data_IF_479234692603
#
_entry.id   IF_479234692603
#
_cell.length_a   1.000
_cell.length_b   1.000
_cell.length_c   1.000
_cell.angle_alpha   90.00
_cell.angle_beta   90.00
_cell.angle_gamma   90.00
#
_symmetry.space_group_name_H-M   'P 1'
#
loop_
_entity.id
_entity.type
_entity.pdbx_description
1 polymer ?
#
# COMPACT_ATOMS: atom_id res chain seq x y z
N UNK A 1 -7.85 10.29 -5.91
CA UNK A 1 -7.78 9.28 -4.39
C UNK A 1 -6.63 9.16 -3.56
N UNK A 2 -7.12 9.04 -2.13
CA UNK A 2 -6.61 9.40 -1.25
C UNK A 2 -5.44 8.00 -1.16
N UNK A 3 -3.82 7.87 -1.09
CA UNK A 3 -2.98 7.01 -0.74
C UNK A 3 -3.34 6.15 -0.02
N UNK A 4 -3.11 5.17 -0.41
CA UNK A 4 -3.55 3.52 0.33
C UNK A 4 -2.58 2.78 0.27
N UNK A 5 -2.05 2.12 1.28
CA UNK A 5 -1.24 0.48 1.55
C UNK A 5 -2.02 -0.51 2.15
N UNK A 6 -2.75 -1.76 0.85
CA UNK A 6 -2.79 -3.01 1.74
C UNK A 6 -1.65 -3.59 2.49
N UNK A 7 -1.81 -3.82 3.36
CA UNK A 7 -0.66 -4.78 3.94
C UNK A 7 -1.49 -6.14 4.94
N UNK A 8 -0.33 -7.24 4.86
CA UNK A 8 -0.21 -8.81 5.29
C UNK A 8 0.54 -7.95 6.71
N UNK A 9 -0.19 -8.01 7.62
CA UNK A 9 0.67 -7.22 8.96
C UNK A 9 1.50 -8.25 9.87
N UNK A 10 2.43 -7.38 9.31
CA UNK A 10 3.86 -8.51 9.98
C UNK A 10 3.83 -8.54 11.81
N UNK A 11 4.66 -9.38 12.40
CA UNK A 11 4.39 -9.15 14.01
C UNK A 11 5.85 -7.88 14.06
N UNK A 12 6.17 -7.05 13.38
CA UNK A 12 6.97 -6.05 13.91
C UNK A 12 5.87 -4.68 13.05
N UNK A 13 5.15 -4.94 12.85
CA UNK A 13 4.34 -3.76 12.58
C UNK A 13 3.81 -2.54 13.62
N UNK A 14 4.15 -2.98 14.68
CA UNK A 14 4.72 -1.63 15.53
C UNK A 14 5.42 -0.16 15.38
N UNK A 15 6.16 -0.53 14.17
CA UNK A 15 7.04 0.73 13.81
C UNK A 15 6.24 1.76 12.70
N UNK A 16 5.28 0.51 12.32
CA UNK A 16 4.09 1.33 11.32
C UNK A 16 3.47 2.54 11.93
N UNK A 17 2.82 2.09 13.17
CA UNK A 17 2.14 2.63 13.55
C UNK A 17 2.55 4.27 14.07
N UNK A 18 3.73 4.52 14.04
CA UNK A 18 4.35 5.82 13.78
C UNK A 18 3.71 6.73 12.61
N UNK A 19 4.03 5.98 11.59
CA UNK A 19 3.83 6.79 10.11
C UNK A 19 1.84 6.85 9.82
N UNK A 20 2.05 6.06 10.87
CA UNK A 20 0.25 6.07 10.52
C UNK A 20 -0.55 7.46 11.58
N UNK A 21 0.00 7.41 12.57
CA UNK A 21 -0.50 8.64 13.64
C UNK A 21 0.53 9.99 12.66
N UNK A 22 1.89 9.92 12.04
CA UNK A 22 2.39 11.26 11.50
C UNK A 22 1.42 11.56 10.12
N UNK A 23 0.80 10.41 9.65
CA UNK A 23 -0.08 10.94 8.52
C UNK A 23 -1.36 10.77 8.48
N UNK A 24 -1.90 10.89 9.87
CA UNK A 24 -3.31 10.66 10.04
C UNK A 24 -3.77 9.57 9.75
N UNK A 25 -3.20 8.11 9.21
CA UNK A 25 -3.89 7.13 8.30
C UNK A 25 -5.03 6.76 9.31
N UNK A 26 -5.95 6.25 8.16
CA UNK A 26 -7.14 5.49 8.74
C UNK A 26 -6.74 3.54 8.21
N UNK A 27 -7.26 2.88 9.45
CA UNK A 27 -6.91 1.51 9.28
C UNK A 27 -8.14 1.05 9.20
N UNK A 28 -8.43 0.14 8.06
CA UNK A 28 -9.60 -0.40 7.74
C UNK A 28 -10.95 0.79 8.18
N UNK A 29 -10.69 1.84 7.54
CA UNK A 29 -11.66 3.11 7.99
C UNK A 29 -11.56 3.70 9.48
N UNK A 30 -10.96 2.78 10.82
CA UNK A 30 -10.76 3.76 11.60
C UNK A 30 -9.87 3.91 11.62
N UNK A 31 -9.69 5.75 12.30
CA UNK A 31 -8.80 6.69 12.41
C UNK A 31 -8.16 6.30 14.05
N UNK A 32 -6.85 6.14 13.86
CA UNK A 32 -6.41 6.07 15.22
C UNK A 32 -6.35 7.74 16.08
N UNK A 33 -6.46 7.29 17.50
CA UNK A 33 -6.16 8.70 17.85
C UNK A 33 -4.33 9.57 18.46
N UNK A 34 -3.76 8.20 18.29
CA UNK A 34 -2.68 8.28 18.50
C UNK A 34 -1.56 7.01 18.00
N UNK A 35 -0.09 7.24 18.10
CA UNK A 35 0.64 5.93 17.62
C UNK A 35 0.31 5.11 18.29
N UNK A 36 0.04 4.64 19.84
CA UNK A 36 -0.07 3.85 20.40
C UNK A 36 -1.58 2.95 20.35
N UNK A 37 -2.29 3.58 19.70
CA UNK A 37 -3.66 2.90 19.79
C UNK A 37 -3.57 2.29 18.29
N UNK A 38 -2.64 3.06 17.35
CA UNK A 38 -2.59 2.31 16.08
C UNK A 38 -1.87 1.32 16.10
N UNK A 39 -0.78 1.27 16.91
CA UNK A 39 -0.17 0.05 17.24
C UNK A 39 -1.24 -0.99 18.10
N UNK A 40 -1.92 -0.92 18.54
CA UNK A 40 -2.64 -1.80 19.57
C UNK A 40 -3.87 -2.34 18.16
N UNK A 41 -4.44 -1.45 17.58
CA UNK A 41 -5.14 -1.93 16.19
C UNK A 41 -4.17 -3.03 15.24
N UNK A 42 -2.68 -2.70 14.86
CA UNK A 42 -1.87 -3.13 14.22
C UNK A 42 -1.88 -4.99 14.75
N UNK A 43 -1.67 -4.72 16.21
CA UNK A 43 -0.96 -6.00 16.90
C UNK A 43 -2.23 -7.07 16.65
N UNK A 44 -3.33 -6.62 16.94
CA UNK A 44 -4.61 -7.23 16.51
C UNK A 44 -5.25 -7.69 15.17
N UNK A 45 -4.09 -7.78 14.55
CA UNK A 45 -4.71 -7.37 12.88
C UNK A 45 -3.55 -8.28 12.61
N UNK A 46 -2.07 -9.05 13.45
CA UNK A 46 -1.59 -9.88 12.68
C UNK A 46 -1.52 -11.05 11.96
N UNK A 47 -1.15 -10.94 10.94
CA UNK A 47 -1.20 -12.03 9.81
C UNK A 47 -2.71 -11.84 9.09
N UNK A 48 -3.36 -10.86 9.78
CA UNK A 48 -4.39 -10.49 8.43
C UNK A 48 -4.29 -9.26 7.49
N UNK A 49 -4.85 -8.61 6.72
CA UNK A 49 -4.60 -8.18 5.57
C UNK A 49 -5.30 -7.02 6.49
N UNK A 50 -4.93 -5.58 6.28
CA UNK A 50 -5.43 -4.02 6.52
C UNK A 50 -5.07 -3.32 5.43
N UNK A 51 -5.99 -2.31 5.26
CA UNK A 51 -6.34 -1.81 4.42
C UNK A 51 -5.91 -0.25 5.39
N UNK A 52 -4.75 0.89 4.83
CA UNK A 52 -4.56 1.91 5.20
C UNK A 52 -4.85 3.22 4.74
N UNK A 53 -5.28 4.09 5.05
CA UNK A 53 -5.82 5.10 3.88
C UNK A 53 -5.09 6.47 4.33
N UNK A 54 -4.36 7.27 3.87
CA UNK A 54 -3.69 8.71 4.06
C UNK A 54 -4.23 9.52 3.68
N UNK A 55 -5.21 10.26 4.51
CA UNK A 55 -6.38 11.42 3.97
C UNK A 55 -5.46 12.62 3.56
N UNK A 56 -5.60 13.26 2.37
CA UNK A 56 -4.99 14.43 1.91
C UNK A 56 -5.93 15.46 2.48
N UNK A 57 -4.79 16.69 2.58
CA UNK A 57 -3.66 17.00 2.41
C UNK A 57 -2.83 16.04 3.07
N UNK A 58 -1.67 15.33 2.57
CA UNK A 58 -0.50 14.96 3.42
C UNK A 58 0.12 16.32 3.57
N UNK A 59 1.28 16.24 4.46
CA UNK A 59 1.70 17.76 4.64
C UNK A 59 2.09 18.43 4.18
N UNK A 60 2.11 19.65 3.90
CA UNK A 60 2.50 20.67 2.37
C UNK A 60 3.83 20.56 1.88
N UNK A 61 4.90 19.50 2.85
CA UNK A 61 6.40 19.25 2.01
C UNK A 61 6.58 18.11 1.69
N UNK A 62 5.82 17.07 1.68
CA UNK A 62 5.96 15.47 1.41
C UNK A 62 4.49 15.66 0.00
N UNK A 63 5.64 14.46 -0.94
CA UNK A 63 4.70 14.04 -1.94
C UNK A 63 3.39 13.15 -1.23
N UNK A 64 2.24 12.76 -2.21
CA UNK A 64 1.59 11.75 -2.31
C UNK A 64 1.85 10.57 -1.95
N UNK A 65 3.24 10.18 -2.22
CA UNK A 65 3.67 9.04 -2.14
C UNK A 65 4.35 8.83 -0.64
N UNK A 66 5.04 9.99 -0.06
CA UNK A 66 6.19 9.83 1.09
C UNK A 66 5.55 9.07 2.43
N UNK A 67 3.97 9.28 2.51
CA UNK A 67 3.09 8.62 3.27
C UNK A 67 3.21 7.09 3.39
N UNK A 68 2.98 6.98 2.02
CA UNK A 68 2.90 5.44 1.42
C UNK A 68 4.31 4.34 1.67
N UNK A 69 5.05 5.51 1.01
CA UNK A 69 7.08 4.78 1.25
C UNK A 69 7.26 4.57 2.61
N UNK A 70 6.89 5.58 3.10
CA UNK A 70 7.43 5.51 4.71
C UNK A 70 6.77 4.19 5.48
N UNK A 71 5.29 4.45 5.35
CA UNK A 71 4.49 3.04 6.42
C UNK A 71 5.23 1.52 5.12
N UNK A 72 5.37 1.51 4.14
CA UNK A 72 6.15 0.69 3.41
C UNK A 72 7.54 0.06 3.91
N UNK A 73 8.38 1.00 4.16
CA UNK A 73 9.84 1.15 4.66
C UNK A 73 9.56 0.58 6.26
N UNK A 74 8.58 0.99 6.81
CA UNK A 74 8.37 0.52 8.42
C UNK A 74 7.84 -0.52 8.80
N UNK A 75 7.32 -1.37 7.24
CA UNK A 75 6.78 -2.67 7.22
C UNK A 75 8.18 -3.78 7.41
N UNK A 76 9.19 -3.70 7.18
CA UNK A 76 10.15 -4.37 7.24
C UNK A 76 10.34 -4.97 6.24
N UNK A 77 9.80 -5.35 5.57
CA UNK A 77 9.57 -6.61 4.49
C UNK A 77 8.96 -7.29 4.57
N UNK A 78 7.41 -7.10 4.89
CA UNK A 78 6.33 -7.81 5.06
C UNK A 78 5.39 -7.48 3.43
N UNK A 79 4.89 -8.34 3.42
CA UNK A 79 4.12 -8.48 1.97
C UNK A 79 3.08 -6.67 1.50
N UNK A 80 3.05 -6.01 1.20
CA UNK A 80 1.80 -5.30 1.07
C UNK A 80 1.86 -5.04 -0.65
N UNK A 81 0.90 -4.14 -0.68
CA UNK A 81 0.66 -3.52 -2.42
C UNK A 81 0.05 -2.20 -2.04
N UNK A 82 0.54 -1.21 -2.79
CA UNK A 82 0.19 0.22 -2.33
C UNK A 82 -0.28 1.31 -3.70
N UNK A 83 -1.01 1.70 -3.52
CA UNK A 83 -1.93 2.27 -4.73
C UNK A 83 -2.19 4.19 -4.38
N UNK A 84 -0.96 4.67 -5.26
CA UNK A 84 -0.86 6.40 -5.10
C UNK A 84 -1.77 6.42 -6.43
N UNK A 85 -2.71 7.69 -6.31
CA UNK A 85 -3.32 8.69 -7.25
C UNK A 85 -2.05 9.54 -7.85
N UNK A 86 -1.60 9.43 -9.03
CA UNK A 86 -0.79 10.43 -9.21
C UNK A 86 -1.47 11.68 -10.04
N UNK A 87 -1.74 12.11 -8.85
CA UNK A 87 -2.10 14.08 -8.78
C UNK A 87 -0.74 14.61 -8.71
N UNK A 88 -0.55 15.60 -9.47
CA UNK A 88 0.64 16.04 -10.09
C UNK A 88 2.15 16.32 -9.21
N UNK A 89 2.78 15.30 -9.66
CA UNK A 89 4.23 15.62 -9.91
C UNK A 89 4.54 16.61 -11.27
N UNK A 90 3.93 17.69 -10.93
CA UNK A 90 4.37 18.86 -12.08
C UNK A 90 6.01 19.01 -12.01
N UNK A 91 6.69 18.16 -12.58
CA UNK A 91 7.20 19.02 -13.88
C UNK A 91 6.86 17.47 -14.93
N UNK A 92 7.19 16.65 -15.02
CA UNK A 92 8.20 15.58 -15.96
C UNK A 92 6.64 15.09 -16.72
N UNK A 93 5.49 15.46 -16.85
CA UNK A 93 4.35 14.57 -17.46
C UNK A 93 3.83 13.39 -17.77
N UNK A 94 4.23 12.56 -16.80
CA UNK A 94 4.53 11.18 -16.87
C UNK A 94 2.55 11.11 -16.00
N UNK A 95 1.75 10.27 -17.17
CA UNK A 95 0.45 9.61 -16.46
C UNK A 95 0.43 8.79 -15.36
N UNK A 96 -0.26 8.83 -14.38
CA UNK A 96 -0.64 7.60 -13.30
C UNK A 96 0.50 6.20 -13.90
N UNK A 97 1.59 5.91 -12.25
CA UNK A 97 1.93 4.82 -12.23
C UNK A 97 1.48 4.19 -11.03
N UNK A 98 0.77 3.14 -10.80
CA UNK A 98 0.52 2.91 -9.33
C UNK A 98 1.54 1.61 -9.08
N UNK A 99 1.58 1.40 -8.29
CA UNK A 99 3.08 0.77 -8.15
C UNK A 99 2.93 -0.63 -7.01
N UNK A 100 2.71 -1.48 -7.46
CA UNK A 100 2.72 -2.66 -6.74
C UNK A 100 4.41 -3.10 -6.25
N UNK A 101 4.08 -2.89 -4.23
CA UNK A 101 6.25 -3.42 -4.40
C UNK A 101 5.49 -4.37 -3.36
N UNK A 102 6.08 -5.49 -3.58
CA UNK A 102 6.47 -6.43 -2.40
C UNK A 102 7.59 -7.17 -2.25
N UNK A 103 7.77 -7.71 -1.05
CA UNK A 103 8.86 -8.70 -0.55
C UNK A 103 8.54 -9.71 -0.75
N UNK A 104 9.14 -10.95 -1.84
CA UNK A 104 9.04 -12.10 -2.37
C UNK A 104 10.84 -12.79 -1.92
N UNK A 105 11.16 -13.90 -1.50
CA UNK A 105 12.39 -14.35 -0.95
C UNK A 105 13.29 -13.23 -0.69
N UNK A 106 13.25 -12.14 0.34
CA UNK A 106 13.96 -11.37 1.03
C UNK A 106 14.17 -10.22 -0.07
N UNK A 107 13.77 -9.85 -1.53
CA UNK A 107 13.93 -9.41 -2.11
C UNK A 107 12.91 -8.11 -2.55
N UNK A 108 12.92 -6.71 -2.38
CA UNK A 108 12.26 -5.46 -2.89
C UNK A 108 11.89 -5.97 -4.25
N UNK A 109 10.53 -6.36 -5.17
CA UNK A 109 10.11 -5.91 -6.03
C UNK A 109 9.61 -4.71 -6.39
N UNK A 110 9.74 -3.69 -7.26
CA UNK A 110 8.68 -3.09 -7.39
C UNK A 110 8.44 -3.01 -9.15
N UNK A 111 7.23 -2.62 -9.29
CA UNK A 111 6.65 -2.87 -10.39
C UNK A 111 5.44 -1.84 -10.87
N UNK A 112 5.95 -0.85 -11.25
CA UNK A 112 5.30 0.33 -12.06
C UNK A 112 4.02 0.05 -12.86
N UNK A 113 2.38 -0.19 -12.64
CA UNK A 113 1.92 -0.80 -13.71
C UNK A 113 1.19 0.27 -14.46
N UNK A 114 1.16 0.73 -15.61
CA UNK A 114 0.65 1.89 -16.54
C UNK A 114 -1.15 2.13 -16.32
N UNK A 115 -1.20 2.31 -15.22
CA UNK A 115 -2.87 2.33 -15.02
C UNK A 115 -3.74 3.92 -15.72
N UNK A 116 -4.60 3.78 -16.29
CA UNK A 116 -5.34 4.29 -16.79
C UNK A 116 -6.58 5.36 -16.00
N UNK A 117 -6.71 6.57 -15.04
CA UNK A 117 -7.83 6.45 -14.46
C UNK A 117 -8.18 6.04 -13.65
N UNK A 118 -8.69 5.59 -12.35
CA UNK A 118 -9.97 4.99 -11.35
C UNK A 118 -9.30 3.84 -10.47
N UNK A 119 -9.90 2.96 -10.19
CA UNK A 119 -9.23 2.07 -9.06
C UNK A 119 -8.53 0.92 -9.97
N UNK A 120 -7.30 0.67 -9.37
CA UNK A 120 -6.41 -0.73 -10.03
C UNK A 120 -7.65 -1.77 -10.39
N UNK A 121 -7.67 -2.33 -11.38
CA UNK A 121 -7.46 -3.88 -11.93
C UNK A 121 -6.46 -4.69 -11.45
N UNK A 122 -6.36 -5.18 -10.47
CA UNK A 122 -5.31 -5.92 -9.99
C UNK A 122 -6.04 -7.75 -10.48
N UNK A 123 -4.72 -7.63 -11.84
CA UNK A 123 -5.21 -9.33 -12.48
C UNK A 123 -4.19 -9.62 -13.17
N UNK A 124 -4.48 -11.11 -13.98
CA UNK A 124 -3.57 -11.87 -13.94
C UNK A 124 -2.43 -10.86 -15.49
N UNK A 125 -3.67 -10.35 -15.93
CA UNK A 125 -3.09 -9.45 -17.13
C UNK A 125 -2.43 -8.31 -16.99
N UNK A 126 -2.71 -7.67 -16.02
CA UNK A 126 -1.74 -6.41 -15.44
C UNK A 126 -0.60 -6.59 -15.17
N UNK A 127 -0.58 -7.86 -14.12
CA UNK A 127 0.82 -8.30 -13.39
C UNK A 127 2.06 -9.21 -14.51
N UNK A 128 1.77 -9.42 -15.54
CA UNK A 128 2.43 -9.99 -16.74
C UNK A 128 2.64 -8.87 -17.57
N UNK A 129 1.63 -7.97 -17.59
CA UNK A 129 2.53 -6.82 -18.56
C UNK A 129 3.66 -5.93 -17.85
N UNK A 130 3.59 -6.31 -16.45
CA UNK A 130 4.67 -5.70 -15.59
C UNK A 130 5.62 -6.20 -15.60
N UNK A 131 6.16 -7.54 -16.13
CA UNK A 131 6.96 -8.44 -16.03
C UNK A 131 6.88 -9.39 -15.12
N UNK A 132 5.79 -9.69 -14.18
CA UNK A 132 6.08 -10.69 -13.46
C UNK A 132 5.55 -12.14 -14.38
N UNK A 133 6.54 -13.36 -13.86
CA UNK A 133 6.00 -14.31 -14.29
C UNK A 133 4.39 -15.07 -13.83
N UNK A 134 4.40 -15.87 -14.57
CA UNK A 134 2.46 -16.09 -13.92
C UNK A 134 2.16 -16.69 -13.20
N UNK A 135 3.56 -17.44 -12.28
CA UNK A 135 3.17 -18.38 -11.59
C UNK A 135 3.04 -17.60 -10.19
N UNK A 136 4.08 -16.50 -9.92
CA UNK A 136 4.60 -15.70 -9.40
C UNK A 136 2.83 -14.10 -9.23
N UNK A 137 2.46 -14.00 -9.95
CA UNK A 137 1.50 -13.19 -10.08
C UNK A 137 -0.15 -13.85 -9.63
N UNK A 138 -0.02 -15.45 -10.09
CA UNK A 138 -1.26 -16.00 -9.56
C UNK A 138 -1.12 -15.89 -7.84
N UNK A 139 0.31 -16.43 -7.52
CA UNK A 139 0.62 -16.39 -6.09
C UNK A 139 0.34 -14.81 -5.51
N UNK A 140 0.62 -13.47 -6.10
CA UNK A 140 0.42 -12.18 -5.36
C UNK A 140 -1.17 -12.20 -5.85
N UNK A 141 -1.81 -12.82 -6.83
CA UNK A 141 -3.65 -12.61 -6.83
C UNK A 141 -3.94 -13.25 -5.79
N UNK A 142 -3.59 -14.50 -5.78
CA UNK A 142 -4.40 -15.22 -4.40
C UNK A 142 -4.04 -14.93 -3.33
N UNK A 143 -3.16 -13.84 -3.06
CA UNK A 143 -2.56 -13.06 -1.53
C UNK A 143 -3.62 -11.89 -1.73
N UNK A 144 -3.72 -11.04 -2.60
CA UNK A 144 -4.57 -9.83 -2.54
C UNK A 144 -6.06 -9.75 -3.00
N UNK A 145 -6.18 -10.98 -3.41
CA UNK A 145 -7.76 -10.61 -4.42
C UNK A 145 -8.64 -10.89 -3.06
N UNK A 146 -8.29 -11.62 -2.07
CA UNK A 146 -9.07 -11.98 -0.89
C UNK A 146 -9.26 -10.68 -0.16
N UNK A 147 -8.50 -10.32 0.08
CA UNK A 147 -8.31 -8.91 0.47
C UNK A 147 -8.99 -7.87 -0.10
N UNK A 148 -9.08 -7.26 -1.83
CA UNK A 148 -10.14 -6.48 -2.12
C UNK A 148 -11.24 -6.70 -2.53
N UNK A 149 -11.99 -8.03 -2.18
CA UNK A 149 -13.28 -8.51 -2.18
C UNK A 149 -13.50 -7.97 -0.73
N UNK A 150 -13.29 -7.86 -0.08
CA UNK A 150 -13.82 -7.80 1.80
C UNK A 150 -14.39 -6.53 1.83
N UNK A 151 -14.02 -5.55 0.81
CA UNK A 151 -14.03 -4.53 1.32
C UNK A 151 -14.81 -2.92 0.09
N UNK A 152 -14.90 -4.18 -0.87
CA UNK A 152 -16.10 -3.63 -2.22
C UNK A 152 -17.57 -4.46 -2.40
#
# INVERSE_FOLDING_TARGET
MDPRIILLVPHTAAKLAAEVDYYAGAIDGVVPEDADQAAAILNGRVGQFVEIVFPFPVDPQDSPSDAVEAAAKATNGGYYLYLVDAFTEQPTGVKVQGRIVFRAAGRERKLDIPWEHGEPRLNMATLTACGMAADEADAVLALFSASLHQNL
#
